data_IF_001745123631
#
_entry.id   IF_001745123631
#
_cell.length_a   1.000
_cell.length_b   1.000
_cell.length_c   1.000
_cell.angle_alpha   90.00
_cell.angle_beta   90.00
_cell.angle_gamma   90.00
#
_symmetry.space_group_name_H-M   'P 1'
#
loop_
_entity.id
_entity.type
_entity.pdbx_description
1 polymer ?
#
# COMPACT_ATOMS: atom_id res chain seq x y z
N UNK A 1 0.92 33.99 -13.46
CA UNK A 1 0.54 33.16 -12.57
C UNK A 1 0.43 33.24 -11.50
N UNK A 2 -0.38 32.90 -10.44
CA UNK A 2 0.02 33.41 -9.05
C UNK A 2 0.65 32.51 -8.14
N UNK A 3 1.56 32.28 -7.42
CA UNK A 3 2.40 31.73 -6.62
C UNK A 3 1.87 30.97 -5.69
N UNK A 4 0.62 31.04 -5.27
CA UNK A 4 -0.44 30.32 -4.53
C UNK A 4 -0.79 29.08 -5.72
N UNK A 5 -0.77 29.72 -7.08
CA UNK A 5 -1.14 28.58 -7.83
C UNK A 5 0.01 27.83 -8.04
N UNK A 6 1.30 28.17 -7.65
CA UNK A 6 2.33 27.39 -8.44
C UNK A 6 2.86 26.20 -6.74
N UNK A 7 2.59 26.65 -5.56
CA UNK A 7 2.64 26.07 -4.41
C UNK A 7 1.51 24.66 -4.49
N UNK A 8 0.41 25.06 -4.78
CA UNK A 8 -0.80 23.68 -5.19
C UNK A 8 -0.03 23.12 -6.26
N UNK A 9 0.55 23.59 -6.94
CA UNK A 9 0.92 22.77 -8.48
C UNK A 9 2.09 21.81 -7.72
N UNK A 10 2.94 22.21 -6.67
CA UNK A 10 3.85 21.38 -6.25
C UNK A 10 3.91 20.85 -5.34
N UNK A 11 2.58 20.93 -4.79
CA UNK A 11 2.03 19.34 -3.75
C UNK A 11 1.08 18.53 -4.91
N UNK A 12 0.78 19.01 -6.21
CA UNK A 12 0.16 18.21 -7.25
C UNK A 12 1.67 17.21 -7.87
N UNK A 13 2.89 17.86 -7.88
CA UNK A 13 3.55 17.01 -8.44
C UNK A 13 4.52 16.27 -7.58
N UNK A 14 4.30 16.38 -6.13
CA UNK A 14 5.41 14.82 -5.38
C UNK A 14 4.12 13.75 -5.37
N UNK A 15 2.61 13.90 -5.66
CA UNK A 15 1.93 12.64 -5.92
C UNK A 15 1.81 12.58 -7.29
N UNK A 16 2.23 12.85 -8.67
CA UNK A 16 2.12 12.57 -9.58
C UNK A 16 3.66 11.52 -9.53
N UNK A 17 4.48 12.54 -8.99
CA UNK A 17 5.99 11.35 -9.21
C UNK A 17 5.64 10.09 -8.28
N UNK A 18 5.17 10.04 -7.14
CA UNK A 18 5.11 8.89 -6.33
C UNK A 18 4.25 7.64 -7.06
N UNK A 19 3.30 8.61 -8.04
CA UNK A 19 2.12 7.39 -8.82
C UNK A 19 3.46 7.13 -9.85
N UNK A 20 3.98 7.85 -10.96
CA UNK A 20 4.73 7.53 -11.31
C UNK A 20 5.24 6.52 -11.43
N UNK A 21 6.58 6.77 -10.15
CA UNK A 21 7.26 5.82 -9.53
C UNK A 21 6.89 4.57 -9.32
N UNK A 22 5.59 4.73 -8.76
CA UNK A 22 4.62 3.11 -8.10
C UNK A 22 4.47 2.58 -9.66
N UNK A 23 3.97 3.00 -11.03
CA UNK A 23 3.38 2.52 -12.29
C UNK A 23 4.84 2.23 -12.93
N UNK A 24 6.28 2.98 -12.66
CA UNK A 24 7.27 2.20 -13.37
C UNK A 24 7.40 0.75 -12.51
N UNK A 25 7.56 0.75 -11.04
CA UNK A 25 7.90 -0.17 -10.38
C UNK A 25 6.68 -1.64 -10.60
N UNK A 26 5.75 -0.96 -10.92
CA UNK A 26 4.77 -2.47 -11.50
C UNK A 26 5.06 -2.77 -12.91
N UNK A 27 4.78 -1.92 -13.98
CA UNK A 27 5.69 -2.11 -15.25
C UNK A 27 6.48 -3.06 -14.80
N UNK A 28 7.90 -2.67 -14.14
CA UNK A 28 9.36 -3.60 -14.59
C UNK A 28 8.99 -5.07 -13.94
N UNK A 29 7.81 -4.88 -12.67
CA UNK A 29 7.74 -6.36 -12.32
C UNK A 29 7.21 -7.08 -12.97
N UNK A 30 5.90 -6.42 -14.31
CA UNK A 30 5.03 -7.46 -14.70
C UNK A 30 6.20 -7.37 -16.09
N UNK A 31 6.97 -6.58 -16.45
CA UNK A 31 7.42 -6.74 -17.65
C UNK A 31 8.85 -8.32 -17.12
N UNK A 32 9.38 -8.17 -16.09
CA UNK A 32 10.24 -9.49 -15.13
C UNK A 32 9.15 -10.32 -15.55
N UNK A 33 7.84 -11.45 -15.10
CA UNK A 33 7.06 -11.60 -14.92
C UNK A 33 6.44 -12.33 -16.69
N UNK A 34 6.37 -10.87 -17.01
CA UNK A 34 6.26 -11.30 -19.03
C UNK A 34 7.71 -12.45 -19.18
N UNK A 35 8.88 -11.71 -18.93
CA UNK A 35 9.80 -12.76 -19.63
C UNK A 35 10.10 -13.87 -18.79
N UNK A 36 10.27 -13.91 -17.80
CA UNK A 36 9.90 -15.61 -16.50
C UNK A 36 8.74 -16.68 -17.45
N UNK A 37 7.94 -15.91 -17.66
CA UNK A 37 7.13 -16.64 -18.49
C UNK A 37 7.01 -17.18 -19.69
N UNK A 38 7.58 -16.29 -20.31
CA UNK A 38 8.52 -16.90 -22.17
C UNK A 38 9.01 -17.92 -21.94
N UNK A 39 10.14 -17.88 -20.85
CA UNK A 39 11.42 -18.54 -20.73
C UNK A 39 10.90 -20.36 -20.33
N UNK A 40 9.71 -20.26 -20.01
CA UNK A 40 8.96 -21.73 -19.00
C UNK A 40 7.73 -22.08 -20.40
N UNK A 41 8.17 -21.34 -21.64
CA UNK A 41 7.30 -22.02 -22.86
C UNK A 41 7.76 -22.69 -23.67
N UNK A 42 8.98 -23.05 -23.84
CA UNK A 42 10.06 -23.94 -24.56
C UNK A 42 9.42 -25.79 -24.67
N UNK A 43 8.48 -26.16 -23.76
CA UNK A 43 8.37 -27.20 -23.27
C UNK A 43 7.07 -27.63 -24.43
N UNK A 44 7.58 -28.37 -25.38
CA UNK A 44 6.30 -28.43 -26.68
C UNK A 44 5.50 -29.64 -26.48
N UNK A 45 5.41 -30.57 -25.54
CA UNK A 45 4.71 -31.64 -26.11
C UNK A 45 3.35 -31.48 -24.86
N UNK A 46 3.10 -30.49 -24.56
CA UNK A 46 1.42 -30.32 -23.95
C UNK A 46 0.71 -29.61 -24.53
N UNK A 47 -0.38 -29.42 -25.56
CA UNK A 47 -0.68 -28.26 -26.38
C UNK A 47 -2.18 -27.27 -25.00
N UNK A 48 -2.86 -28.50 -24.08
CA UNK A 48 -3.74 -27.62 -23.11
C UNK A 48 -2.93 -26.90 -22.32
N UNK A 49 -1.83 -27.13 -22.09
CA UNK A 49 -1.25 -25.85 -20.91
C UNK A 49 -0.13 -25.00 -21.81
N UNK A 50 0.02 -25.27 -23.30
CA UNK A 50 0.57 -24.17 -24.15
C UNK A 50 -1.27 -22.91 -24.46
N UNK A 51 -2.48 -23.31 -24.45
CA UNK A 51 -3.35 -22.70 -24.89
C UNK A 51 -3.54 -21.90 -23.39
N UNK A 52 -3.17 -22.02 -22.24
CA UNK A 52 -3.29 -21.37 -21.26
C UNK A 52 -2.40 -20.73 -20.77
N UNK A 53 -1.42 -21.21 -21.02
CA UNK A 53 -0.31 -19.90 -20.81
C UNK A 53 -0.16 -18.79 -22.27
N UNK A 54 -0.56 -19.07 -23.04
CA UNK A 54 -0.90 -17.96 -24.52
C UNK A 54 -1.61 -17.22 -24.16
N UNK A 55 -2.62 -17.78 -23.17
CA UNK A 55 -3.89 -16.58 -23.00
C UNK A 55 -3.33 -15.62 -21.76
N UNK A 56 -2.49 -16.58 -21.14
CA UNK A 56 -2.44 -15.81 -19.80
C UNK A 56 -1.58 -14.91 -20.39
N UNK A 57 -0.29 -14.92 -21.04
CA UNK A 57 0.64 -13.82 -21.94
C UNK A 57 -0.04 -13.29 -22.36
N UNK A 58 -0.81 -12.99 -23.24
CA UNK A 58 -1.47 -12.36 -23.88
C UNK A 58 -2.39 -11.19 -22.70
N UNK A 59 -2.70 -11.83 -21.86
CA UNK A 59 -3.70 -10.56 -20.80
C UNK A 59 -2.33 -9.32 -20.15
N UNK A 60 -1.51 -10.54 -19.93
CA UNK A 60 -0.44 -9.84 -19.18
C UNK A 60 0.68 -8.68 -20.27
N UNK A 61 -0.13 -9.33 -21.17
CA UNK A 61 1.08 -8.80 -22.45
C UNK A 61 0.01 -6.78 -22.58
N UNK A 62 -1.35 -7.30 -22.92
CA UNK A 62 -2.23 -6.15 -22.70
C UNK A 62 -2.11 -5.37 -21.59
N UNK A 63 -2.10 -6.17 -20.44
CA UNK A 63 -1.53 -5.14 -19.01
C UNK A 63 -0.68 -4.89 -19.13
N UNK A 64 0.70 -5.02 -19.67
CA UNK A 64 1.65 -3.90 -19.68
C UNK A 64 1.56 -2.73 -20.72
N UNK A 65 0.72 -3.23 -21.61
CA UNK A 65 0.47 -1.97 -22.80
C UNK A 65 0.04 -1.06 -22.12
N UNK A 66 -0.88 -1.37 -21.06
CA UNK A 66 -1.61 -0.16 -20.34
C UNK A 66 -0.71 0.65 -19.55
N UNK A 67 0.04 -0.12 -18.57
CA UNK A 67 1.04 0.44 -17.65
C UNK A 67 2.24 0.93 -18.86
N UNK A 68 2.12 0.78 -19.67
CA UNK A 68 3.32 1.61 -20.38
C UNK A 68 2.68 2.94 -20.98
N UNK A 69 1.96 3.02 -21.63
CA UNK A 69 0.82 4.11 -21.55
C UNK A 69 0.89 5.11 -20.32
N UNK A 70 -0.08 4.56 -19.76
CA UNK A 70 -0.23 4.93 -18.29
C UNK A 70 0.77 5.85 -18.10
N UNK A 71 2.20 5.39 -17.14
CA UNK A 71 4.00 5.53 -17.16
C UNK A 71 4.05 6.89 -18.34
N UNK A 72 3.92 6.91 -19.52
CA UNK A 72 4.12 6.97 -20.39
C UNK A 72 3.22 8.40 -20.34
N UNK A 73 2.17 8.46 -20.06
CA UNK A 73 1.12 9.61 -19.80
C UNK A 73 1.53 10.30 -18.55
N UNK A 74 1.83 10.21 -17.65
CA UNK A 74 2.66 10.56 -16.31
C UNK A 74 3.90 11.30 -16.49
N UNK A 75 4.98 10.95 -17.42
CA UNK A 75 6.34 11.20 -17.58
C UNK A 75 6.08 12.45 -18.32
N UNK A 76 4.94 12.34 -19.47
CA UNK A 76 4.57 13.94 -20.57
C UNK A 76 4.24 14.76 -19.68
N UNK A 77 3.15 14.06 -18.49
CA UNK A 77 2.23 15.60 -17.89
C UNK A 77 3.87 16.37 -16.41
N UNK A 78 4.44 15.40 -16.59
CA UNK A 78 5.00 15.61 -15.42
C UNK A 78 6.26 16.26 -16.08
N UNK A 79 6.68 16.37 -17.32
CA UNK A 79 7.55 16.83 -18.40
C UNK A 79 6.70 18.54 -18.69
N UNK A 80 5.78 18.58 -18.98
CA UNK A 80 5.09 19.84 -19.03
C UNK A 80 5.32 20.67 -17.81
N UNK A 81 5.24 20.08 -16.40
CA UNK A 81 5.19 20.83 -15.46
C UNK A 81 6.10 21.43 -15.37
N UNK A 82 7.41 20.16 -15.10
CA UNK A 82 8.96 21.27 -14.88
C UNK A 82 9.50 21.69 -15.83
N UNK A 83 9.14 21.74 -17.13
CA UNK A 83 8.63 23.07 -18.13
C UNK A 83 8.64 24.16 -17.71
N UNK A 84 7.51 24.50 -16.93
CA UNK A 84 7.18 25.72 -16.48
C UNK A 84 7.69 26.15 -15.07
N UNK A 85 8.26 25.36 -14.67
CA UNK A 85 8.88 25.70 -13.31
C UNK A 85 10.84 25.85 -13.25
N UNK A 86 11.18 24.84 -14.34
CA UNK A 86 12.76 25.16 -14.41
C UNK A 86 13.27 26.55 -13.97
N UNK A 87 12.40 27.35 -14.92
CA UNK A 87 12.83 29.48 -15.05
C UNK A 87 13.04 29.71 -13.43
N UNK A 88 12.00 29.20 -12.66
CA UNK A 88 11.72 29.77 -11.64
C UNK A 88 12.41 29.04 -10.50
N UNK A 89 13.61 28.08 -10.83
CA UNK A 89 13.93 26.90 -10.19
C UNK A 89 15.60 27.38 -9.58
N UNK A 90 15.35 27.92 -7.93
CA UNK A 90 17.39 28.20 -7.96
C UNK A 90 17.41 27.04 -6.76
N UNK A 91 18.61 26.66 -7.19
CA UNK A 91 19.13 25.54 -6.38
C UNK A 91 20.08 25.88 -5.40
N UNK A 92 20.32 26.00 -4.31
CA UNK A 92 21.09 26.57 -3.34
C UNK A 92 22.08 25.62 -3.13
N UNK A 93 21.92 24.38 -3.19
CA UNK A 93 23.39 23.18 -3.08
C UNK A 93 23.49 22.40 -4.54
N UNK A 94 24.09 22.78 -5.14
CA UNK A 94 23.93 22.32 -6.35
C UNK A 94 24.69 20.34 -6.59
N UNK A 95 25.31 20.35 -5.23
CA UNK A 95 26.12 19.05 -4.95
C UNK A 95 25.25 17.95 -4.92
N UNK A 96 24.15 18.40 -3.94
CA UNK A 96 22.98 17.26 -3.46
C UNK A 96 22.32 16.92 -4.73
N UNK A 97 21.75 18.61 -5.32
CA UNK A 97 20.80 18.03 -6.85
C UNK A 97 21.42 18.45 -8.15
N UNK A 98 21.79 17.90 -8.56
CA UNK A 98 22.26 18.03 -10.16
C UNK A 98 20.90 17.34 -10.89
N UNK A 99 21.10 18.41 -11.66
CA UNK A 99 19.73 18.47 -13.05
C UNK A 99 19.52 17.38 -13.89
N UNK A 100 20.71 16.93 -14.27
CA UNK A 100 20.58 15.56 -15.21
C UNK A 100 20.69 14.37 -14.36
N UNK A 101 20.43 14.15 -12.48
CA UNK A 101 19.46 13.05 -12.38
C UNK A 101 18.32 13.30 -11.90
N UNK A 102 17.66 14.87 -12.19
CA UNK A 102 16.10 15.10 -11.91
C UNK A 102 15.61 14.73 -13.32
N UNK A 103 16.43 14.94 -14.42
CA UNK A 103 15.54 14.33 -15.82
C UNK A 103 15.77 12.89 -16.17
N UNK A 104 16.90 12.50 -15.51
CA UNK A 104 16.88 10.94 -15.64
C UNK A 104 15.90 10.61 -14.78
N UNK A 105 15.88 10.88 -13.69
CA UNK A 105 14.60 9.96 -12.77
C UNK A 105 13.37 10.07 -13.59
N UNK A 106 12.90 10.96 -14.65
CA UNK A 106 11.88 10.46 -15.11
C UNK A 106 11.56 9.32 -15.78
N UNK A 107 12.57 8.30 -16.32
CA UNK A 107 13.26 7.47 -16.95
C UNK A 107 13.20 6.35 -16.18
N UNK A 108 13.94 6.89 -15.08
CA UNK A 108 14.19 5.05 -14.48
C UNK A 108 13.95 5.03 -12.79
N UNK A 109 13.48 3.94 -12.71
CA UNK A 109 12.79 3.84 -11.38
C UNK A 109 13.43 4.16 -9.95
N UNK A 110 15.14 3.83 -10.05
CA UNK A 110 15.94 3.77 -9.14
C UNK A 110 16.19 4.83 -8.56
N UNK A 111 16.28 5.97 -10.02
CA UNK A 111 16.18 7.51 -9.49
C UNK A 111 15.37 8.22 -9.38
N UNK A 112 13.80 7.49 -9.05
CA UNK A 112 12.88 8.47 -8.49
C UNK A 112 12.77 8.75 -7.37
N UNK A 113 13.37 8.31 -6.18
CA UNK A 113 13.72 8.27 -4.72
C UNK A 113 14.42 9.75 -4.88
N UNK A 114 15.69 9.94 -5.56
CA UNK A 114 16.52 11.50 -5.43
C UNK A 114 15.33 12.33 -6.28
N UNK A 115 14.48 12.18 -6.87
CA UNK A 115 13.61 12.88 -7.45
C UNK A 115 12.28 13.44 -6.69
N UNK A 116 12.14 12.38 -5.70
CA UNK A 116 10.87 12.55 -4.72
C UNK A 116 11.62 13.20 -3.75
N UNK A 117 13.19 12.91 -3.34
CA UNK A 117 13.60 14.07 -2.19
C UNK A 117 14.48 15.35 -2.84
N UNK A 118 14.47 15.25 -4.21
CA UNK A 118 14.18 16.93 -4.72
C UNK A 118 13.18 18.12 -4.93
N UNK A 119 12.07 16.91 -4.80
CA UNK A 119 10.63 17.57 -4.76
C UNK A 119 10.33 18.39 -3.49
N UNK A 120 10.86 17.42 -2.22
CA UNK A 120 10.62 17.37 -1.00
C UNK A 120 11.51 18.60 -0.58
N UNK A 121 12.53 18.90 -1.14
CA UNK A 121 13.38 20.00 -0.49
C UNK A 121 12.78 21.57 -1.69
N UNK A 122 11.62 21.29 -2.49
CA UNK A 122 11.47 22.92 -2.94
C UNK A 122 10.15 23.46 -1.71
N UNK A 123 10.87 24.88 -2.10
CA UNK A 123 9.81 25.75 -0.81
C UNK A 123 9.92 27.00 -2.15
N UNK A 124 8.66 27.81 -1.73
CA UNK A 124 8.73 29.53 -1.84
C UNK A 124 9.27 30.37 -1.29
N UNK A 125 10.15 30.90 -1.88
CA UNK A 125 10.48 32.40 -0.86
C UNK A 125 11.18 33.41 -2.20
N UNK A 126 10.26 35.06 -1.77
CA UNK A 126 10.32 35.96 -2.53
C UNK A 126 10.20 35.78 -4.04
N UNK A 127 8.76 35.25 -4.11
CA UNK A 127 8.97 34.74 -5.53
C UNK A 127 9.68 33.70 -6.21
N UNK A 128 10.22 33.21 -5.49
CA UNK A 128 11.41 32.36 -6.79
C UNK A 128 11.06 30.87 -5.72
N UNK A 129 11.50 29.78 -6.93
CA UNK A 129 11.20 28.29 -5.92
C UNK A 129 13.09 27.53 -5.41
N UNK A 130 12.85 27.49 -4.06
CA UNK A 130 14.27 27.52 -3.69
C UNK A 130 14.33 25.52 -3.69
N UNK A 131 15.91 24.79 -3.61
CA UNK A 131 15.65 23.92 -3.76
C UNK A 131 17.18 23.80 -2.16
N UNK A 132 16.57 23.83 -1.17
CA UNK A 132 17.08 23.81 0.10
C UNK A 132 16.83 21.96 0.60
N UNK A 133 17.46 21.09 1.04
CA UNK A 133 17.19 19.97 0.98
C UNK A 133 16.93 20.22 3.32
N UNK A 134 17.77 20.97 3.44
CA UNK A 134 17.16 21.09 5.30
C UNK A 134 15.93 22.02 4.85
N UNK A 135 15.86 23.03 4.24
CA UNK A 135 14.99 24.42 4.95
C UNK A 135 13.38 23.50 4.49
N UNK A 136 13.56 22.58 3.29
CA UNK A 136 12.20 21.82 2.42
C UNK A 136 11.67 20.79 3.39
N UNK A 137 12.85 20.40 3.96
CA UNK A 137 12.53 19.06 5.07
C UNK A 137 11.51 19.99 6.13
N UNK A 138 11.57 20.66 6.64
CA UNK A 138 11.04 21.59 7.72
C UNK A 138 9.96 22.08 6.95
N UNK A 139 9.49 23.04 5.76
CA UNK A 139 8.58 23.67 5.49
C UNK A 139 7.66 22.10 4.89
N UNK A 140 7.76 21.15 4.49
CA UNK A 140 7.04 20.06 3.94
C UNK A 140 6.75 19.28 4.43
N UNK A 141 6.60 19.21 5.90
CA UNK A 141 6.36 18.45 7.41
C UNK A 141 7.15 16.88 7.69
N UNK A 142 8.19 17.06 7.13
CA UNK A 142 8.68 15.42 6.97
C UNK A 142 9.18 15.58 8.50
N UNK A 143 9.66 16.56 9.28
CA UNK A 143 10.46 16.74 10.14
C UNK A 143 8.82 16.53 11.49
N UNK A 144 9.02 16.11 12.50
CA UNK A 144 8.00 15.72 13.78
C UNK A 144 8.16 17.06 13.98
N UNK A 145 6.63 17.87 14.42
CA UNK A 145 6.53 18.86 15.61
C UNK A 145 6.90 18.85 16.83
N UNK A 146 6.40 19.24 17.52
CA UNK A 146 6.19 19.24 19.15
C UNK A 146 4.86 18.21 19.19
N UNK A 147 3.69 19.02 18.54
CA UNK A 147 2.18 18.56 18.66
C UNK A 147 2.68 16.85 18.21
N UNK A 148 3.18 16.77 16.93
CA UNK A 148 2.94 15.56 15.95
C UNK A 148 3.63 14.44 17.32
N UNK A 149 5.26 14.76 17.98
CA UNK A 149 5.36 14.13 18.69
C UNK A 149 4.60 13.76 20.11
N UNK A 150 4.14 14.44 20.47
CA UNK A 150 2.89 14.16 21.62
C UNK A 150 1.30 13.48 21.27
N UNK A 151 1.26 13.49 20.24
CA UNK A 151 -0.29 13.15 19.34
C UNK A 151 0.49 11.41 18.92
N UNK A 152 1.94 11.31 18.90
CA UNK A 152 2.44 9.87 18.30
C UNK A 152 2.76 9.06 19.91
N UNK A 153 3.05 9.66 21.30
CA UNK A 153 2.73 9.15 21.92
C UNK A 153 1.92 8.59 22.07
N UNK A 154 0.83 9.48 22.23
CA UNK A 154 -1.18 9.25 22.80
C UNK A 154 -1.12 7.89 22.12
N UNK A 155 -0.95 7.94 20.47
CA UNK A 155 -1.64 7.11 19.42
C UNK A 155 -0.85 5.56 19.81
N UNK A 156 0.63 5.90 20.39
CA UNK A 156 1.55 4.63 20.50
C UNK A 156 0.86 4.00 21.71
N UNK A 157 0.86 4.40 22.70
CA UNK A 157 0.20 4.17 24.60
C UNK A 157 -1.02 3.38 23.53
N UNK A 158 -1.82 3.98 23.17
CA UNK A 158 -3.06 3.19 22.77
C UNK A 158 -3.02 1.71 22.11
N UNK A 159 -1.86 2.02 21.05
CA UNK A 159 -1.57 0.85 20.54
C UNK A 159 -1.07 -0.20 21.28
N UNK A 160 -0.02 0.46 22.08
CA UNK A 160 0.64 -0.80 23.09
C UNK A 160 -0.39 -1.45 24.16
N UNK A 161 -1.17 -0.85 24.84
CA UNK A 161 -2.18 -1.34 25.44
C UNK A 161 -3.39 -2.21 24.71
N UNK A 162 -3.95 -1.88 23.26
CA UNK A 162 -4.51 -2.55 22.51
C UNK A 162 -3.73 -3.79 22.23
N UNK A 163 -2.42 -4.25 22.03
CA UNK A 163 -1.70 -5.02 21.90
C UNK A 163 -1.41 -5.69 23.00
N UNK A 164 -1.48 -5.30 24.38
CA UNK A 164 -1.05 -6.24 25.72
C UNK A 164 -2.45 -6.64 25.72
N UNK A 165 -3.37 -5.65 25.81
CA UNK A 165 -4.76 -6.64 26.18
C UNK A 165 -5.33 -7.88 24.70
N UNK A 166 -4.78 -7.62 23.95
CA UNK A 166 -4.70 -9.12 22.90
C UNK A 166 -3.87 -10.06 23.46
N UNK A 167 -2.86 -9.36 24.22
CA UNK A 167 -1.83 -10.86 23.72
C UNK A 167 -1.46 -11.73 25.37
N UNK A 168 -2.40 -10.67 26.16
CA UNK A 168 -2.70 -11.26 27.29
C UNK A 168 -4.06 -11.75 27.81
N UNK A 169 -5.16 -11.22 26.96
CA UNK A 169 -6.61 -11.74 27.34
C UNK A 169 -6.98 -13.32 26.39
N UNK A 170 -8.04 -13.61 26.05
CA UNK A 170 -8.55 -14.35 24.95
C UNK A 170 -8.65 -13.90 23.99
N UNK A 171 -8.95 -12.97 23.57
CA UNK A 171 -8.92 -12.25 22.29
C UNK A 171 -7.36 -12.65 21.52
N UNK A 172 -6.42 -13.36 21.77
CA UNK A 172 -5.74 -13.51 21.20
C UNK A 172 -6.28 -14.86 20.09
N UNK A 173 -7.02 -15.30 20.50
CA UNK A 173 -7.63 -16.74 19.79
C UNK A 173 -8.30 -16.09 18.87
N UNK A 174 -9.18 -15.16 18.95
CA UNK A 174 -9.91 -14.16 17.56
C UNK A 174 -9.07 -13.74 16.17
N UNK A 175 -7.88 -13.72 16.36
CA UNK A 175 -6.79 -13.50 16.08
C UNK A 175 -6.61 -12.15 15.29
N UNK A 176 -6.60 -10.81 16.01
CA UNK A 176 -6.90 -9.58 15.39
C UNK A 176 -5.71 -9.13 15.55
N UNK A 177 -5.00 -8.53 14.13
CA UNK A 177 -3.71 -7.94 14.41
C UNK A 177 -3.61 -6.80 14.50
N UNK A 178 -4.11 -5.23 15.59
CA UNK A 178 -4.21 -4.18 15.54
C UNK A 178 -3.39 -3.38 14.81
N UNK A 179 -1.87 -4.11 14.77
CA UNK A 179 -1.26 -3.11 13.88
C UNK A 179 -1.85 -2.95 12.75
N UNK A 180 -2.67 -3.59 11.52
CA UNK A 180 -2.83 -2.73 10.21
C UNK A 180 -4.00 -1.87 10.38
N UNK A 181 -4.64 -1.80 11.54
CA UNK A 181 -5.78 -0.48 11.96
C UNK A 181 -4.76 0.16 12.09
N UNK A 182 -3.91 0.09 13.07
CA UNK A 182 -3.04 1.03 13.41
C UNK A 182 -1.78 2.24 11.95
N UNK A 183 -1.63 1.28 11.14
CA UNK A 183 -0.93 1.40 9.72
C UNK A 183 -1.47 2.67 9.06
N UNK A 184 -3.03 2.08 9.57
CA UNK A 184 -3.97 3.69 8.35
C UNK A 184 -4.37 4.72 9.36
N UNK A 185 -4.40 4.43 10.79
CA UNK A 185 -4.45 5.49 11.80
C UNK A 185 -2.95 6.90 11.80
N UNK A 186 -1.82 5.83 11.73
CA UNK A 186 -0.78 6.21 11.70
C UNK A 186 -0.41 7.23 10.33
N UNK A 187 -1.08 6.22 9.16
CA UNK A 187 -0.46 7.30 7.96
C UNK A 187 -1.71 8.53 7.87
N UNK A 188 -3.07 8.36 8.20
CA UNK A 188 -4.10 9.42 8.15
C UNK A 188 -3.76 10.61 8.99
N UNK A 189 -2.95 10.28 10.33
CA UNK A 189 -2.31 12.03 11.25
C UNK A 189 -1.36 12.19 10.57
N UNK A 190 -0.07 11.36 10.28
CA UNK A 190 0.66 11.72 10.05
C UNK A 190 1.77 11.84 8.74
N UNK A 191 0.69 11.06 7.39
CA UNK A 191 1.13 11.27 6.31
C UNK A 191 2.00 10.14 5.93
N UNK A 192 2.49 10.03 5.02
CA UNK A 192 3.22 8.66 4.52
C UNK A 192 4.66 8.06 5.03
N UNK A 193 5.36 9.31 5.09
CA UNK A 193 7.15 9.25 5.78
C UNK A 193 6.39 9.07 7.68
N UNK A 194 6.61 9.73 8.39
CA UNK A 194 6.07 10.16 9.63
C UNK A 194 5.51 8.20 9.99
N UNK A 195 4.29 8.55 9.39
CA UNK A 195 3.36 7.54 9.69
C UNK A 195 3.76 6.06 9.31
N UNK A 196 4.67 6.09 8.47
CA UNK A 196 5.67 4.61 8.54
C UNK A 196 6.74 4.52 9.53
N UNK A 197 7.52 5.73 9.68
CA UNK A 197 8.09 5.47 11.18
C UNK A 197 7.33 4.73 12.03
N UNK A 198 6.07 5.28 12.45
CA UNK A 198 5.68 5.30 13.48
C UNK A 198 4.82 3.47 13.16
N UNK A 199 4.71 3.18 12.16
CA UNK A 199 4.02 2.19 11.73
C UNK A 199 5.85 1.05 12.01
N UNK A 200 6.22 1.62 11.75
CA UNK A 200 7.62 0.48 12.24
C UNK A 200 8.05 0.56 13.06
N UNK A 201 8.18 1.37 14.29
CA UNK A 201 8.51 1.47 15.27
C UNK A 201 7.23 0.51 16.36
N UNK A 202 5.85 0.97 15.63
CA UNK A 202 4.61 -0.02 16.58
C UNK A 202 5.04 -1.28 15.85
N UNK A 203 5.34 -1.74 15.38
CA UNK A 203 5.28 -3.72 14.77
C UNK A 203 6.53 -3.78 15.76
N UNK A 204 8.02 -3.44 15.69
CA UNK A 204 9.09 -3.75 16.96
C UNK A 204 8.52 -3.94 17.78
N UNK A 205 7.83 -2.69 18.96
CA UNK A 205 7.51 -2.87 19.87
C UNK A 205 6.24 -4.03 20.08
N UNK A 206 5.46 -4.17 19.09
CA UNK A 206 4.36 -5.02 19.76
C UNK A 206 5.14 -6.48 20.01
N UNK A 207 6.28 -6.79 18.93
CA UNK A 207 7.23 -8.19 18.69
C UNK A 207 7.61 -8.04 20.02
N UNK A 208 8.04 -7.13 20.60
CA UNK A 208 8.92 -6.91 21.92
C UNK A 208 7.71 -7.60 22.89
N UNK A 209 6.54 -7.24 23.11
CA UNK A 209 5.82 -7.42 23.83
C UNK A 209 5.15 -8.74 23.84
N UNK A 210 5.21 -9.19 22.77
CA UNK A 210 5.18 -10.86 22.00
C UNK A 210 5.89 -11.92 22.61
N UNK A 211 7.41 -11.40 23.38
CA UNK A 211 8.48 -11.83 23.91
C UNK A 211 8.80 -12.20 22.68
N UNK A 212 8.52 -12.30 21.22
CA UNK A 212 9.01 -12.56 20.06
C UNK A 212 10.42 -11.81 19.16
N UNK A 213 10.82 -10.96 19.92
CA UNK A 213 11.76 -10.35 19.31
C UNK A 213 12.95 -11.37 18.49
N UNK A 214 13.18 -12.60 18.91
CA UNK A 214 13.64 -13.00 18.08
C UNK A 214 13.36 -13.64 16.54
N UNK A 215 12.25 -13.83 16.39
CA UNK A 215 11.12 -13.32 15.50
C UNK A 215 11.23 -12.17 14.05
N UNK A 216 12.11 -11.52 15.02
CA UNK A 216 12.06 -10.36 13.87
C UNK A 216 12.96 -10.60 12.76
N UNK A 217 12.36 -10.57 11.55
CA UNK A 217 13.09 -10.60 10.38
C UNK A 217 12.77 -9.52 9.47
N UNK A 218 13.32 -9.30 8.47
CA UNK A 218 13.48 -8.05 7.67
C UNK A 218 12.46 -8.09 6.65
N UNK A 219 11.68 -9.56 6.27
CA UNK A 219 10.68 -9.82 5.31
C UNK A 219 9.19 -9.16 5.92
N UNK A 220 8.98 -9.13 7.33
CA UNK A 220 8.26 -8.72 8.46
C UNK A 220 8.72 -7.47 8.30
N UNK A 221 9.59 -6.76 8.88
CA UNK A 221 9.66 -5.48 9.17
C UNK A 221 9.54 -4.24 8.25
N UNK A 222 9.95 -4.85 6.84
CA UNK A 222 9.70 -4.17 6.18
C UNK A 222 8.03 -3.73 5.40
N UNK A 223 6.93 -4.83 5.92
CA UNK A 223 5.95 -4.75 5.68
C UNK A 223 5.15 -2.88 6.04
N UNK A 224 5.17 -2.93 7.54
CA UNK A 224 4.64 -1.54 8.47
C UNK A 224 5.17 -0.43 7.31
N UNK A 225 6.26 -0.35 6.82
CA UNK A 225 6.98 0.62 6.41
C UNK A 225 6.15 1.08 5.19
N UNK A 226 6.42 -0.25 3.84
CA UNK A 226 5.58 0.03 2.46
C UNK A 226 4.67 0.27 2.80
N UNK A 227 3.48 -0.46 3.54
CA UNK A 227 2.18 -0.36 3.48
C UNK A 227 1.71 1.01 4.45
N UNK A 228 2.47 1.38 4.69
CA UNK A 228 1.65 2.81 5.29
C UNK A 228 1.97 4.13 4.51
N UNK A 229 3.32 3.71 3.63
CA UNK A 229 3.08 4.74 2.94
C UNK A 229 2.44 4.11 1.33
N UNK A 230 1.99 3.29 0.92
CA UNK A 230 0.86 3.27 0.37
C UNK A 230 -0.12 3.72 0.82
N UNK A 231 -0.88 3.48 2.65
CA UNK A 231 -2.13 3.97 2.57
C UNK A 231 -2.23 5.57 2.94
N UNK A 232 -0.76 6.13 2.92
CA UNK A 232 -0.53 7.70 3.11
C UNK A 232 -0.86 8.27 1.55
N UNK A 233 -0.41 7.44 0.21
CA UNK A 233 -0.44 7.71 -1.01
C UNK A 233 -1.70 7.70 -1.08
N UNK A 234 -2.98 6.70 -0.97
CA UNK A 234 -4.05 6.49 -1.38
C UNK A 234 -4.73 7.02 -0.70
N UNK A 235 -4.86 7.95 0.38
CA UNK A 235 -5.42 9.19 1.55
C UNK A 235 -5.44 10.33 0.83
N UNK A 236 -4.32 10.57 0.54
CA UNK A 236 -3.82 11.88 0.16
C UNK A 236 -4.57 12.48 -1.29
N UNK A 237 -4.33 11.07 -2.21
CA UNK A 237 -5.10 11.41 -3.66
C UNK A 237 -6.50 11.30 -3.45
N UNK A 238 -6.93 10.59 -2.67
CA UNK A 238 -8.46 10.16 -2.40
C UNK A 238 -8.93 11.64 -2.15
N UNK A 239 -8.10 12.38 -1.15
CA UNK A 239 -8.47 13.90 -0.77
C UNK A 239 -8.57 15.15 -1.58
N UNK A 240 -7.93 14.64 -3.06
CA UNK A 240 -8.02 15.39 -3.74
C UNK A 240 -9.11 15.28 -5.00
N UNK A 241 -9.39 13.55 -5.44
CA UNK A 241 -10.05 13.51 -6.70
C UNK A 241 -10.46 12.57 -6.43
N UNK A 242 -11.57 12.74 -4.93
CA UNK A 242 -12.79 11.77 -4.92
C UNK A 242 -13.22 10.66 -6.10
N UNK A 243 -14.00 11.26 -7.23
CA UNK A 243 -14.59 10.65 -8.22
C UNK A 243 -13.37 9.65 -9.02
N UNK A 244 -12.28 10.12 -9.34
CA UNK A 244 -11.53 9.43 -10.19
C UNK A 244 -10.95 8.02 -9.35
N UNK A 245 -10.63 8.37 -8.30
CA UNK A 245 -10.41 7.81 -6.85
C UNK A 245 -10.88 6.61 -6.73
N UNK A 246 -12.22 6.84 -6.68
CA UNK A 246 -13.25 5.60 -6.62
C UNK A 246 -13.32 4.31 -7.33
N UNK A 247 -12.83 4.78 -8.81
CA UNK A 247 -12.70 4.10 -10.11
C UNK A 247 -11.03 3.23 -9.78
N UNK A 248 -10.50 4.35 -9.41
CA UNK A 248 -9.02 3.21 -9.27
C UNK A 248 -8.61 2.32 -8.15
N UNK A 249 -9.22 3.15 -7.01
CA UNK A 249 -10.01 2.19 -6.06
C UNK A 249 -10.62 0.73 -6.19
N UNK A 250 -11.02 0.43 -7.38
CA UNK A 250 -11.83 -0.83 -8.04
C UNK A 250 -10.67 -1.74 -9.03
N UNK A 251 -9.88 -0.89 -9.58
CA UNK A 251 -8.94 -0.72 -10.76
C UNK A 251 -7.58 -1.81 -9.85
N UNK A 252 -7.42 -1.33 -8.26
CA UNK A 252 -6.53 -1.65 -7.28
C UNK A 252 -6.98 -2.95 -6.46
N UNK A 253 -8.41 -2.67 -6.35
CA UNK A 253 -9.06 -4.47 -5.66
C UNK A 253 -8.72 -5.47 -6.69
N UNK A 254 -9.36 -5.53 -8.05
CA UNK A 254 -9.20 -6.66 -9.03
C UNK A 254 -7.70 -6.84 -9.50
N UNK A 255 -6.55 -5.69 -9.28
CA UNK A 255 -4.96 -6.26 -9.80
C UNK A 255 -5.29 -7.09 -8.14
N UNK A 256 -4.97 -6.64 -6.99
CA UNK A 256 -4.85 -7.27 -5.85
C UNK A 256 -5.38 -8.53 -5.45
N UNK A 257 -6.65 -8.96 -6.03
CA UNK A 257 -7.11 -9.75 -5.93
C UNK A 257 -6.84 -10.85 -7.39
N UNK A 258 -6.41 -10.47 -8.37
CA UNK A 258 -5.98 -11.38 -9.77
C UNK A 258 -4.85 -11.62 -9.11
N UNK A 259 -3.65 -10.93 -8.78
CA UNK A 259 -2.74 -11.53 -7.94
C UNK A 259 -2.52 -12.15 -6.83
N UNK A 260 -3.69 -12.21 -5.72
CA UNK A 260 -3.94 -13.53 -5.25
C UNK A 260 -3.89 -14.67 -5.43
N UNK A 261 -5.18 -14.77 -6.51
CA UNK A 261 -5.55 -15.89 -7.50
C UNK A 261 -4.40 -16.18 -8.60
N UNK A 262 -3.93 -15.92 -8.55
CA UNK A 262 -2.30 -16.22 -9.80
C UNK A 262 -1.63 -16.80 -8.75
N UNK A 263 -1.40 -16.27 -7.62
CA UNK A 263 -0.24 -16.94 -6.44
C UNK A 263 -1.08 -18.16 -6.47
N UNK A 264 -2.27 -18.12 -5.90
CA UNK A 264 -2.89 -19.40 -5.57
C UNK A 264 -2.82 -20.80 -6.73
N UNK A 265 -3.00 -19.94 -8.06
CA UNK A 265 -2.54 -21.14 -9.58
C UNK A 265 -1.11 -21.46 -9.62
N UNK A 266 -0.86 -20.49 -9.11
CA UNK A 266 0.96 -20.97 -9.24
C UNK A 266 1.59 -22.51 -8.15
N UNK A 267 0.63 -21.80 -6.96
CA UNK A 267 1.35 -22.76 -6.08
C UNK A 267 0.52 -23.87 -5.54
N UNK A 268 -0.64 -24.29 -6.58
CA UNK A 268 -1.52 -25.52 -6.55
C UNK A 268 -0.56 -26.52 -7.76
N UNK A 269 0.51 -26.87 -6.44
CA UNK A 269 1.24 -28.14 -7.56
C UNK A 269 1.04 -29.66 -7.60
N UNK A 270 -0.48 -29.70 -7.48
CA UNK A 270 -1.22 -31.39 -7.92
C UNK A 270 -2.52 -30.94 -8.15
N UNK A 271 -2.87 -31.39 -9.48
CA UNK A 271 -4.26 -31.83 -10.08
C UNK A 271 -4.36 -32.71 -8.96
N UNK A 272 -3.65 -33.68 -8.29
CA UNK A 272 -4.24 -34.59 -7.69
C UNK A 272 -3.78 -34.81 -6.18
N UNK A 273 -3.65 -33.36 -5.46
CA UNK A 273 -3.58 -32.83 -4.16
C UNK A 273 -2.20 -32.94 -3.78
N UNK A 274 -1.46 -32.09 -3.17
CA UNK A 274 0.01 -32.47 -2.32
C UNK A 274 -0.83 -32.93 -1.31
N UNK A 275 -0.12 -33.96 -0.66
CA UNK A 275 -0.07 -34.78 0.39
C UNK A 275 0.72 -33.59 1.61
N UNK A 276 -0.19 -33.43 2.70
CA UNK A 276 0.02 -32.73 3.80
C UNK A 276 0.29 -33.54 4.83
N UNK A 277 1.32 -33.80 6.03
CA UNK A 277 1.97 -34.57 6.73
C UNK A 277 0.57 -34.92 8.04
N UNK A 278 0.64 -36.08 8.26
CA UNK A 278 -0.14 -37.44 8.97
C UNK A 278 -0.96 -36.37 10.34
N UNK A 279 -0.52 -34.95 10.70
CA UNK A 279 -1.10 -34.58 11.81
C UNK A 279 -1.91 -33.83 11.92
N UNK A 280 -2.69 -33.61 10.57
CA UNK A 280 -4.01 -32.49 11.01
C UNK A 280 -5.26 -33.64 10.35
N UNK A 281 -5.28 -34.59 9.77
CA UNK A 281 -6.28 -35.53 9.06
C UNK A 281 -6.54 -35.19 7.64
N UNK A 282 -6.43 -33.50 6.99
CA UNK A 282 -6.63 -32.88 6.03
C UNK A 282 -5.61 -33.85 5.06
N UNK A 283 -5.57 -34.39 4.39
CA UNK A 283 -4.34 -34.43 3.85
C UNK A 283 -4.27 -33.71 2.05
N UNK A 284 -5.17 -32.42 1.69
CA UNK A 284 -5.40 -32.15 0.12
C UNK A 284 -5.74 -30.83 0.58
N UNK A 285 -5.49 -29.40 0.26
CA UNK A 285 -5.48 -28.79 -0.23
C UNK A 285 -6.88 -28.84 -1.64
N UNK A 286 -7.94 -28.70 -1.35
CA UNK A 286 -9.12 -29.33 -2.13
C UNK A 286 -9.36 -28.29 -2.97
N UNK A 287 -9.85 -28.43 -4.18
CA UNK A 287 -10.91 -27.39 -5.23
C UNK A 287 -11.74 -27.02 -4.34
N UNK A 288 -12.59 -27.30 -3.24
CA UNK A 288 -13.49 -26.69 -2.42
C UNK A 288 -12.62 -25.57 -1.85
N UNK A 289 -11.28 -25.73 -1.14
CA UNK A 289 -10.47 -24.49 -0.77
C UNK A 289 -10.47 -23.19 -1.62
N UNK A 290 -9.92 -23.86 -2.86
CA UNK A 290 -10.11 -22.75 -4.08
C UNK A 290 -11.41 -22.11 -4.61
N UNK A 291 -12.28 -22.54 -4.74
CA UNK A 291 -13.87 -22.08 -4.87
C UNK A 291 -14.24 -21.79 -3.64
N UNK A 292 -13.81 -21.57 -2.04
CA UNK A 292 -14.27 -20.91 -0.87
C UNK A 292 -13.69 -19.93 -1.01
N UNK A 293 -12.01 -19.70 -1.81
CA UNK A 293 -11.69 -18.44 -1.87
C UNK A 293 -12.14 -17.14 -2.55
N UNK A 294 -12.17 -18.30 -4.07
CA UNK A 294 -13.04 -17.56 -4.83
C UNK A 294 -14.66 -17.19 -4.39
N UNK A 295 -15.15 -17.31 -4.11
CA UNK A 295 -16.17 -16.74 -3.52
C UNK A 295 -16.38 -15.75 -2.73
N UNK A 296 -14.85 -16.05 -1.06
CA UNK A 296 -14.99 -14.93 -0.58
C UNK A 296 -14.73 -13.62 -1.39
N UNK A 297 -13.41 -13.86 -2.22
CA UNK A 297 -13.04 -12.67 -2.96
C UNK A 297 -14.22 -12.02 -3.51
N UNK A 298 -15.20 -12.89 -4.48
CA UNK A 298 -16.17 -12.15 -5.66
C UNK A 298 -17.08 -11.39 -4.47
N UNK A 299 -17.56 -12.05 -2.91
CA UNK A 299 -18.07 -11.46 -2.03
C UNK A 299 -17.74 -10.26 -1.77
N UNK A 300 -16.55 -10.31 -1.39
CA UNK A 300 -16.06 -8.88 -0.81
C UNK A 300 -16.05 -7.67 -1.93
N UNK A 301 -15.65 -8.62 -2.97
CA UNK A 301 -15.81 -7.47 -4.34
C UNK A 301 -16.96 -7.10 -4.28
N UNK A 302 -18.28 -7.67 -4.67
CA UNK A 302 -19.50 -7.56 -4.99
C UNK A 302 -19.51 -6.60 -3.66
N UNK A 303 -19.65 -6.78 -2.11
CA UNK A 303 -19.89 -5.72 -1.12
C UNK A 303 -19.41 -4.21 -1.34
N UNK A 304 -18.17 -4.38 -2.39
CA UNK A 304 -17.55 -3.34 -2.48
C UNK A 304 -18.26 -2.55 -3.40
N UNK A 305 -18.90 -3.16 -4.55
CA UNK A 305 -19.38 -2.54 -5.54
C UNK A 305 -20.78 -2.32 -5.42
N UNK A 306 -21.36 -2.55 -4.27
CA UNK A 306 -22.88 -2.18 -3.87
C UNK A 306 -22.60 -0.72 -2.71
N UNK A 307 -21.65 -0.52 -2.55
CA UNK A 307 -21.04 0.31 -1.64
C UNK A 307 -20.70 1.79 -2.56
N UNK A 308 -20.47 1.15 -4.04
CA UNK A 308 -19.64 2.40 -4.73
C UNK A 308 -20.99 2.99 -6.08
N UNK A 309 -22.37 2.05 -5.91
CA UNK A 309 -22.98 2.24 -6.50
C UNK A 309 -24.13 3.35 -5.74
N UNK A 310 -23.67 2.75 -4.54
CA UNK A 310 -24.65 3.68 -3.66
C UNK A 310 -23.92 5.19 -3.15
N UNK A 311 -22.82 5.33 -3.57
CA UNK A 311 -21.98 6.69 -3.31
C UNK A 311 -22.41 7.30 -4.70
N UNK A 312 -22.47 7.29 -5.86
CA UNK A 312 -22.45 7.22 -7.39
C UNK A 312 -24.27 7.92 -7.32
N UNK A 313 -25.43 6.68 -6.74
CA UNK A 313 -26.71 7.38 -6.68
C UNK A 313 -27.09 8.03 -5.67
N UNK A 314 -25.61 8.00 -4.27
CA UNK A 314 -26.34 9.48 -3.67
C UNK A 314 -26.68 11.12 -4.07
N UNK A 315 -27.73 11.56 -3.92
CA UNK A 315 -28.01 12.86 -4.29
C UNK A 315 -27.45 13.85 -3.27
N UNK A 316 -28.01 13.09 -2.05
CA UNK A 316 -27.33 14.06 -0.73
C UNK A 316 -25.67 14.11 -0.76
N UNK A 317 -25.78 15.39 -0.17
CA UNK A 317 -23.95 15.53 -0.27
C UNK A 317 -23.45 14.96 1.32
N UNK A 318 -24.01 15.02 2.43
CA UNK A 318 -23.50 14.16 3.73
C UNK A 318 -23.84 12.90 3.59
N UNK A 319 -24.69 12.20 2.48
CA UNK A 319 -24.73 10.47 2.26
C UNK A 319 -23.71 10.26 1.72
N UNK A 320 -23.32 10.99 0.20
CA UNK A 320 -22.21 11.01 0.03
C UNK A 320 -20.83 11.21 0.33
N UNK A 321 -20.81 12.20 1.43
CA UNK A 321 -19.44 12.05 2.29
C UNK A 321 -19.22 10.64 2.86
N UNK A 322 -20.39 10.11 4.07
CA UNK A 322 -20.37 8.91 4.67
C UNK A 322 -19.85 7.59 3.65
N UNK A 323 -20.63 7.42 2.50
CA UNK A 323 -20.20 6.27 1.77
C UNK A 323 -18.70 6.37 1.19
N UNK A 324 -17.98 7.87 0.82
CA UNK A 324 -17.01 7.77 0.66
C UNK A 324 -15.79 7.23 1.52
N UNK A 325 -15.81 7.78 2.58
CA UNK A 325 -15.08 7.38 3.95
C UNK A 325 -15.01 5.83 3.83
N UNK A 326 -16.94 5.13 3.97
CA UNK A 326 -16.92 3.81 4.22
C UNK A 326 -16.01 3.22 3.36
N UNK A 327 -16.37 3.58 1.56
CA UNK A 327 -15.51 3.49 0.43
C UNK A 327 -13.68 2.91 0.62
N UNK A 328 -13.64 4.36 1.37
CA UNK A 328 -11.89 4.40 1.69
C UNK A 328 -11.81 3.40 2.68
N UNK A 329 -12.22 3.13 3.77
CA UNK A 329 -12.04 2.33 4.71
C UNK A 329 -12.12 1.06 4.44
N UNK A 330 -13.33 0.44 3.59
CA UNK A 330 -13.07 -0.57 3.10
C UNK A 330 -12.49 -1.18 2.00
N UNK A 331 -11.77 0.00 1.00
CA UNK A 331 -10.94 -0.47 0.63
C UNK A 331 -8.89 -0.68 1.00
N UNK A 332 -9.00 0.17 2.43
CA UNK A 332 -7.51 0.26 2.59
C UNK A 332 -8.08 -0.97 3.78
N UNK A 333 -8.54 -1.21 4.11
CA UNK A 333 -8.49 -2.71 4.85
C UNK A 333 -8.22 -3.76 4.34
N UNK A 334 -9.10 -4.00 2.91
CA UNK A 334 -9.14 -4.90 2.38
C UNK A 334 -7.75 -5.06 1.44
N UNK A 335 -7.19 -4.29 1.30
CA UNK A 335 -5.96 -4.21 0.19
C UNK A 335 -4.77 -4.48 1.10
N UNK A 336 -4.84 -3.54 2.14
CA UNK A 336 -3.60 -3.79 2.80
C UNK A 336 -3.32 -5.24 3.80
N UNK A 337 -4.85 -6.61 4.09
CA UNK A 337 -4.62 -7.47 4.45
C UNK A 337 -4.87 -8.80 3.44
N UNK A 338 -5.15 -8.16 1.88
CA UNK A 338 -4.58 -9.04 1.21
C UNK A 338 -3.32 -9.03 0.35
N UNK A 339 -2.68 -8.07 0.83
CA UNK A 339 -1.07 -7.88 0.37
C UNK A 339 -0.35 -8.32 1.41
N UNK A 340 -0.40 -7.54 2.52
CA UNK A 340 0.71 -7.67 3.67
C UNK A 340 0.52 -9.10 4.12
N UNK A 341 -0.74 -9.35 3.96
CA UNK A 341 -1.10 -10.54 5.17
C UNK A 341 -1.49 -12.33 4.38
N UNK A 342 -2.34 -11.75 3.14
CA UNK A 342 -2.66 -13.02 2.60
C UNK A 342 -1.38 -13.71 1.41
N UNK A 343 -1.12 -12.36 1.06
CA UNK A 343 0.35 -12.98 -0.53
C UNK A 343 1.58 -12.61 0.36
N UNK A 344 1.92 -11.71 0.96
CA UNK A 344 3.26 -11.42 1.78
C UNK A 344 3.79 -12.44 2.93
N UNK A 345 2.11 -12.06 3.96
CA UNK A 345 2.58 -13.04 5.24
C UNK A 345 2.85 -14.47 4.56
N UNK A 346 2.46 -15.48 4.05
CA UNK A 346 3.25 -16.70 3.61
C UNK A 346 4.62 -17.14 3.29
N UNK A 347 4.66 -15.95 2.31
CA UNK A 347 5.97 -15.88 1.89
C UNK A 347 7.18 -15.63 3.21
N UNK A 348 6.62 -14.34 3.64
CA UNK A 348 7.47 -14.12 4.88
C UNK A 348 8.11 -14.97 5.69
N UNK A 349 6.54 -15.99 6.52
CA UNK A 349 6.66 -16.58 7.68
C UNK A 349 7.95 -18.06 6.91
N UNK A 350 7.58 -18.74 5.52
CA UNK A 350 8.15 -19.68 4.67
C UNK A 350 9.95 -19.20 4.75
N UNK A 351 10.53 -18.13 4.48
CA UNK A 351 11.79 -17.55 4.57
C UNK A 351 12.23 -17.24 6.15
N UNK A 352 11.65 -16.85 6.88
CA UNK A 352 11.90 -16.57 8.43
C UNK A 352 12.08 -18.34 8.57
N UNK A 353 11.37 -19.33 8.34
CA UNK A 353 11.20 -20.70 8.94
C UNK A 353 12.67 -21.26 8.43
N UNK A 354 12.36 -21.16 7.39
CA UNK A 354 13.81 -21.34 6.38
C UNK A 354 15.34 -20.86 7.04
N UNK A 355 15.26 -19.84 7.61
CA UNK A 355 16.37 -19.35 7.75
C UNK A 355 16.81 -19.72 9.06
N UNK A 356 15.75 -19.34 10.20
CA UNK A 356 16.17 -19.18 11.48
C UNK A 356 15.50 -20.61 12.14
N UNK A 357 14.82 -21.55 11.62
CA UNK A 357 14.00 -22.25 12.35
C UNK A 357 14.72 -24.02 11.32
N UNK A 358 15.46 -23.70 10.76
CA UNK A 358 16.56 -24.75 9.68
C UNK A 358 15.39 -26.03 8.71
N UNK A 359 13.90 -25.49 8.85
CA UNK A 359 12.82 -26.14 8.24
C UNK A 359 13.14 -26.81 6.96
N UNK A 360 14.30 -25.89 6.34
CA UNK A 360 14.21 -25.92 4.73
C UNK A 360 12.85 -26.69 3.66
N UNK A 361 11.94 -25.83 3.92
CA UNK A 361 11.01 -25.55 3.21
C UNK A 361 10.45 -25.31 2.03
N UNK A 362 10.44 -25.84 1.37
CA UNK A 362 9.64 -25.22 -0.07
C UNK A 362 9.07 -24.70 -0.06
N UNK A 363 9.29 -23.13 -0.94
CA UNK A 363 8.23 -22.20 -1.11
C UNK A 363 7.05 -22.87 -1.80
N UNK A 364 7.00 -23.13 -2.94
CA UNK A 364 5.75 -24.03 -3.77
C UNK A 364 5.01 -24.90 -3.22
N UNK A 365 5.45 -25.64 -2.56
CA UNK A 365 4.66 -26.59 -1.56
C UNK A 365 4.07 -26.08 -0.09
N UNK A 366 4.43 -25.41 0.27
CA UNK A 366 4.35 -24.79 1.95
C UNK A 366 3.32 -23.36 1.77
N UNK A 367 3.01 -23.06 0.53
CA UNK A 367 2.72 -21.63 0.30
C UNK A 367 1.30 -21.71 1.16
N UNK A 368 0.51 -22.44 0.16
CA UNK A 368 -1.19 -22.74 0.16
C UNK A 368 -1.50 -22.88 1.76
N UNK A 369 -0.28 -24.01 2.40
CA UNK A 369 -0.96 -24.54 3.29
C UNK A 369 -0.73 -23.66 4.52
N UNK A 370 0.66 -22.38 4.38
CA UNK A 370 0.39 -21.41 5.40
C UNK A 370 -0.74 -20.25 4.95
N UNK A 371 -0.90 -20.39 4.08
CA UNK A 371 -2.01 -19.10 3.64
C UNK A 371 -3.09 -19.10 3.97
N UNK A 372 -3.64 -20.49 3.46
CA UNK A 372 -5.27 -20.76 3.60
C UNK A 372 -5.17 -20.50 5.34
N UNK A 373 -4.90 -20.73 6.32
CA UNK A 373 -5.61 -20.41 7.56
C UNK A 373 -5.33 -19.15 8.14
N UNK A 374 -4.64 -18.22 7.63
CA UNK A 374 -4.77 -16.89 7.73
C UNK A 374 -5.20 -16.26 6.73
N UNK A 375 -5.71 -16.64 5.70
CA UNK A 375 -7.19 -16.22 5.11
C UNK A 375 -8.30 -16.19 5.83
N UNK A 376 -8.63 -17.51 6.20
CA UNK A 376 -9.76 -17.90 7.32
C UNK A 376 -10.15 -16.80 7.99
N UNK A 377 -9.04 -16.94 8.51
CA UNK A 377 -8.94 -16.39 10.57
C UNK A 377 -9.14 -14.65 10.21
N UNK A 378 -8.65 -13.92 8.71
CA UNK A 378 -8.55 -12.77 8.32
C UNK A 378 -10.14 -11.82 7.61
N UNK A 379 -10.79 -13.24 7.54
CA UNK A 379 -12.02 -12.97 6.73
C UNK A 379 -12.89 -12.81 7.56
N UNK A 380 -12.68 -13.04 8.34
CA UNK A 380 -13.59 -12.74 9.74
C UNK A 380 -13.59 -11.58 11.01
N UNK A 381 -11.75 -11.40 10.82
CA UNK A 381 -11.58 -10.33 11.31
C UNK A 381 -11.58 -8.92 10.21
N UNK A 382 -11.96 -9.25 9.03
CA UNK A 382 -11.90 -8.06 7.97
C UNK A 382 -13.70 -7.04 8.14
N UNK A 383 -14.76 -7.61 9.00
CA UNK A 383 -15.99 -6.63 8.93
C UNK A 383 -15.32 -5.56 10.17
N UNK A 384 -14.90 -6.82 10.95
CA UNK A 384 -14.29 -5.72 12.15
C UNK A 384 -13.52 -4.47 12.19
N UNK A 385 -12.03 -4.77 11.42
CA UNK A 385 -11.43 -3.78 11.15
C UNK A 385 -11.91 -2.56 10.07
N UNK A 386 -13.10 -3.03 8.91
CA UNK A 386 -13.83 -2.05 8.48
C UNK A 386 -14.46 -1.36 9.23
N UNK A 387 -15.34 -1.39 10.18
CA UNK A 387 -16.08 -0.46 10.83
C UNK A 387 -15.06 0.17 11.89
N UNK A 388 -14.20 -0.54 12.57
CA UNK A 388 -13.54 0.66 13.59
C UNK A 388 -12.59 1.65 12.53
N UNK A 389 -12.49 0.86 11.71
CA UNK A 389 -11.08 1.87 10.45
C UNK A 389 -12.37 3.19 10.45
N UNK A 390 -13.51 2.63 9.70
CA UNK A 390 -14.63 3.68 9.53
C UNK A 390 -15.30 4.56 10.55
N UNK A 391 -15.58 4.03 11.43
CA UNK A 391 -15.62 4.76 12.79
C UNK A 391 -14.40 6.03 13.17
N UNK A 392 -13.74 5.55 13.29
CA UNK A 392 -12.25 5.89 13.77
C UNK A 392 -11.81 6.96 12.38
N UNK A 393 -11.90 6.77 11.20
CA UNK A 393 -11.72 7.77 10.04
C UNK A 393 -12.72 9.04 9.96
N UNK A 394 -13.57 9.19 10.41
CA UNK A 394 -14.60 10.18 10.58
C UNK A 394 -14.34 10.65 11.98
N UNK A 395 -14.27 10.27 13.26
CA UNK A 395 -13.48 11.08 14.19
C UNK A 395 -12.26 11.54 14.23
N UNK A 396 -11.52 11.19 13.00
CA UNK A 396 -10.30 11.51 13.02
C UNK A 396 -10.43 12.90 11.84
N UNK A 397 -11.10 12.41 10.83
CA UNK A 397 -11.49 13.65 9.99
C UNK A 397 -11.91 14.96 10.91
N UNK A 398 -12.73 15.11 11.89
CA UNK A 398 -13.09 16.17 12.91
C UNK A 398 -12.39 16.55 13.32
N UNK A 399 -11.45 15.95 14.19
CA UNK A 399 -10.34 16.41 14.85
C UNK A 399 -9.29 17.03 14.07
N UNK A 400 -8.48 16.14 13.05
CA UNK A 400 -7.96 17.13 12.10
C UNK A 400 -8.49 18.47 11.66
N UNK A 401 -9.79 18.31 11.44
CA UNK A 401 -10.32 19.80 10.77
C UNK A 401 -10.69 21.03 11.98
N UNK A 402 -10.24 20.35 13.50
CA UNK A 402 -10.20 21.12 14.16
C UNK A 402 -9.14 21.86 14.65
N UNK A 403 -8.01 20.65 14.70
CA UNK A 403 -6.39 20.96 14.99
C UNK A 403 -6.20 21.88 13.99
N UNK A 404 -6.16 21.76 12.64
CA UNK A 404 -5.33 22.74 11.45
C UNK A 404 -6.35 24.33 11.30
N UNK A 405 -7.42 24.03 11.93
CA UNK A 405 -8.29 25.58 11.75
C UNK A 405 -7.18 26.35 13.17
N UNK A 406 -7.12 25.53 14.12
CA UNK A 406 -6.31 26.44 15.59
C UNK A 406 -5.16 26.61 15.17
N UNK A 407 -4.22 25.81 14.57
CA UNK A 407 -2.94 26.33 13.85
C UNK A 407 -2.80 27.96 12.86
N UNK A 408 -3.92 27.91 12.07
CA UNK A 408 -3.93 28.61 10.78
C UNK A 408 -3.98 30.03 12.03
N UNK A 409 -5.47 29.89 12.82
CA UNK A 409 -5.44 31.23 13.79
C UNK A 409 -4.70 31.48 14.91
N UNK A 410 -3.61 30.37 15.26
CA UNK A 410 -2.14 30.87 15.40
C UNK A 410 -0.94 31.12 14.53
N UNK A 411 -1.51 31.62 13.36
CA UNK A 411 0.08 31.95 12.74
C UNK A 411 -0.14 33.65 11.80
N UNK A 412 -0.88 34.11 11.88
CA UNK A 412 -0.91 35.64 11.89
C UNK A 412 -1.13 35.99 12.70
N UNK A 413 -0.97 37.47 13.59
CA UNK A 413 -0.90 38.46 13.29
C UNK A 413 0.53 38.72 13.13
#
# INVERSE_FOLDING_TARGET
MNLNNMYIENKKSINLAFMNFFLKCTSIALFIVLLLNQINVINLFNVTRIFEKTVLSIVLWQFYALLFFATTFFIIKEREYWKKIFHYLVIENPKAFKRILIICSLYLPIVDFYRIAFINSLFIENDLIISNWKVGLIKNNIRFSIYDISLAGVLMCIFLIIAAVKNFTPLKIVGLDPEFIFYIIFAFFFGKFKGAFLSFVADFFNLLLDGKIGFYHEAYAIVPIVMTILIGVFIDMFRKYKRIWVVLMEFFLILVFSALIYVFILNMNDPKGIKISKTFGFSRVSLGVFIALLVITLSIFAIFNVFVIKYLTAKNKASKQRYSYLLLSIFLVVFVIVLARWIWGPFAFIQYANRYLGRGYDLSNRYLIVMVPIILRSVIALPIYIIIVNALILILAFLKKTILKNEYDLTYY
#
